data_IF_499930686948
#
_entry.id   IF_499930686948
#
_cell.length_a   1.000
_cell.length_b   1.000
_cell.length_c   1.000
_cell.angle_alpha   90.00
_cell.angle_beta   90.00
_cell.angle_gamma   90.00
#
_symmetry.space_group_name_H-M   'P 1'
#
loop_
_entity.id
_entity.type
_entity.pdbx_description
1 polymer ?
#
# COMPACT_ATOMS: atom_id res chain seq x y z
N UNK A 1 -32.37 -53.27 -30.97
CA UNK A 1 -31.42 -54.19 -31.44
C UNK A 1 -30.49 -52.48 -31.96
N UNK A 2 -29.10 -53.26 -31.47
CA UNK A 2 -28.19 -52.62 -31.91
C UNK A 2 -27.94 -51.66 -31.60
N UNK A 3 -26.48 -50.51 -30.58
CA UNK A 3 -25.25 -51.49 -30.66
C UNK A 3 -24.52 -50.09 -29.60
N UNK A 4 -23.49 -50.56 -29.32
CA UNK A 4 -22.52 -50.09 -28.54
C UNK A 4 -21.63 -48.80 -29.12
N UNK A 5 -21.35 -48.03 -28.24
CA UNK A 5 -20.03 -47.52 -28.50
C UNK A 5 -19.71 -45.81 -27.94
N UNK A 6 -18.65 -46.18 -27.18
CA UNK A 6 -17.65 -44.99 -26.83
C UNK A 6 -17.84 -43.45 -26.23
N UNK A 7 -16.90 -43.75 -24.73
CA UNK A 7 -17.18 -42.67 -24.24
C UNK A 7 -16.45 -41.28 -25.08
N UNK A 8 -16.44 -39.99 -24.26
CA UNK A 8 -16.29 -38.82 -24.76
C UNK A 8 -15.88 -37.90 -23.70
N UNK A 9 -15.05 -38.26 -22.30
CA UNK A 9 -15.03 -37.08 -21.45
C UNK A 9 -14.10 -36.15 -21.95
N UNK A 10 -15.23 -35.18 -22.04
CA UNK A 10 -15.05 -33.83 -22.70
C UNK A 10 -14.61 -33.23 -21.72
N UNK A 11 -13.27 -33.12 -20.66
CA UNK A 11 -12.81 -32.30 -20.14
C UNK A 11 -12.75 -30.61 -20.25
N UNK A 12 -13.91 -29.71 -20.26
CA UNK A 12 -14.26 -28.92 -20.16
C UNK A 12 -13.28 -27.88 -18.90
N UNK A 13 -11.73 -27.12 -19.78
CA UNK A 13 -10.91 -26.15 -19.22
C UNK A 13 -11.98 -25.18 -18.53
N UNK A 14 -12.87 -25.26 -17.88
CA UNK A 14 -13.11 -23.74 -17.90
C UNK A 14 -12.18 -22.88 -16.76
N UNK A 15 -11.50 -21.80 -18.22
CA UNK A 15 -10.89 -20.99 -17.96
C UNK A 15 -11.75 -20.18 -17.04
N UNK A 16 -11.26 -19.95 -15.15
CA UNK A 16 -11.76 -19.18 -14.61
C UNK A 16 -10.75 -17.79 -15.11
N UNK A 17 -11.69 -16.93 -15.65
CA UNK A 17 -10.99 -15.29 -15.48
C UNK A 17 -11.24 -14.87 -14.22
N UNK A 18 -10.14 -15.17 -13.41
CA UNK A 18 -9.38 -14.60 -11.84
C UNK A 18 -9.92 -13.13 -12.14
N UNK A 19 -10.95 -12.13 -11.51
CA UNK A 19 -10.87 -11.11 -11.40
C UNK A 19 -9.63 -10.40 -11.11
N UNK A 20 -9.26 -9.74 -11.83
CA UNK A 20 -7.86 -8.69 -11.67
C UNK A 20 -8.34 -8.04 -10.34
N UNK A 21 -8.18 -8.63 -8.99
CA UNK A 21 -8.37 -7.64 -7.87
C UNK A 21 -7.76 -6.43 -8.45
N UNK A 22 -8.25 -5.23 -8.55
CA UNK A 22 -7.84 -3.82 -8.29
C UNK A 22 -6.79 -3.76 -7.52
N UNK A 23 -5.55 -3.91 -7.71
CA UNK A 23 -4.21 -4.02 -6.86
C UNK A 23 -4.99 -2.35 -6.94
N UNK A 24 -5.23 -1.83 -4.97
CA UNK A 24 -5.61 -0.87 -4.80
C UNK A 24 -4.24 -0.34 -4.41
N UNK A 25 -4.03 0.99 -5.37
CA UNK A 25 -2.35 1.51 -5.54
C UNK A 25 -1.65 0.98 -4.13
N UNK A 26 -0.68 0.11 -4.66
CA UNK A 26 0.52 -0.28 -2.91
C UNK A 26 1.11 1.06 -2.45
N UNK A 27 -0.17 1.74 -2.36
CA UNK A 27 -0.39 3.22 -1.08
C UNK A 27 0.07 2.11 0.17
N UNK A 28 1.72 2.42 0.03
CA UNK A 28 2.02 3.20 1.36
C UNK A 28 1.35 3.90 2.20
N UNK A 29 0.79 2.99 3.45
CA UNK A 29 -0.37 3.36 3.76
C UNK A 29 0.26 4.44 5.18
N UNK A 30 -0.67 5.07 5.77
CA UNK A 30 -0.09 5.41 7.01
C UNK A 30 0.58 4.73 7.99
N UNK A 31 0.30 3.13 7.81
CA UNK A 31 0.38 2.36 8.65
C UNK A 31 1.94 1.99 8.10
N UNK A 32 2.42 1.91 6.96
CA UNK A 32 3.57 1.71 6.23
C UNK A 32 4.69 2.89 7.05
N UNK A 33 4.12 4.22 6.94
CA UNK A 33 5.12 5.08 7.41
C UNK A 33 5.07 5.12 8.92
N UNK A 34 3.86 4.71 9.90
CA UNK A 34 4.38 4.77 11.33
C UNK A 34 5.64 3.30 11.33
N UNK A 35 5.09 1.84 10.84
CA UNK A 35 6.26 1.28 11.06
C UNK A 35 7.58 1.05 11.01
N UNK A 36 7.81 2.08 9.63
CA UNK A 36 9.10 2.37 9.32
C UNK A 36 9.60 2.95 10.31
N UNK A 37 8.78 4.13 10.50
CA UNK A 37 9.16 5.25 11.87
C UNK A 37 9.49 4.13 13.07
N UNK A 38 9.03 2.79 13.61
CA UNK A 38 9.31 2.42 14.50
C UNK A 38 10.28 1.55 14.57
N UNK A 39 10.49 1.05 13.52
CA UNK A 39 11.72 0.22 13.01
C UNK A 39 13.11 0.95 12.95
N UNK A 40 12.98 2.37 12.37
CA UNK A 40 14.11 3.37 12.77
C UNK A 40 14.58 3.46 14.54
N UNK A 41 13.68 3.27 15.33
CA UNK A 41 13.53 3.38 16.51
C UNK A 41 13.29 4.91 17.42
N UNK A 42 11.91 5.24 16.34
CA UNK A 42 11.24 7.17 16.82
C UNK A 42 10.18 6.40 17.33
N UNK A 43 9.75 7.23 18.42
CA UNK A 43 8.64 6.71 19.42
C UNK A 43 7.09 7.50 18.02
N UNK A 44 6.83 6.84 17.55
CA UNK A 44 5.41 6.90 17.25
C UNK A 44 4.21 7.01 18.14
N UNK A 45 4.03 8.64 18.53
CA UNK A 45 3.28 9.14 19.11
C UNK A 45 2.20 10.17 18.09
N UNK A 46 0.67 10.60 18.72
CA UNK A 46 -0.37 11.46 17.95
C UNK A 46 0.64 11.93 16.76
N UNK A 47 1.55 12.28 17.19
CA UNK A 47 1.56 13.97 15.77
C UNK A 47 2.56 12.83 14.87
N UNK A 48 3.11 11.91 14.91
CA UNK A 48 4.12 11.05 14.20
C UNK A 48 2.89 10.17 13.32
N UNK A 49 1.49 10.10 13.88
CA UNK A 49 0.16 9.40 12.69
C UNK A 49 -0.16 10.52 12.49
N UNK A 50 -0.64 11.44 12.98
CA UNK A 50 -1.21 13.15 11.84
C UNK A 50 -0.39 13.10 10.30
N UNK A 51 1.14 13.12 10.73
CA UNK A 51 1.70 13.21 9.98
C UNK A 51 1.61 12.38 8.74
N UNK A 52 1.76 11.10 9.05
CA UNK A 52 1.34 10.01 7.98
C UNK A 52 0.37 10.08 7.61
N UNK A 53 -0.68 10.43 8.45
CA UNK A 53 -2.02 10.34 7.84
C UNK A 53 -2.20 11.29 6.69
N UNK A 54 -1.93 12.53 7.28
CA UNK A 54 -1.65 13.51 6.12
C UNK A 54 -1.01 13.35 4.81
N UNK A 55 0.09 12.36 5.06
CA UNK A 55 0.97 12.04 3.67
C UNK A 55 0.00 11.10 2.54
N UNK A 56 -0.45 10.27 3.69
CA UNK A 56 -1.89 9.02 2.72
C UNK A 56 -2.73 9.45 2.27
N UNK A 57 -3.34 11.02 2.68
CA UNK A 57 -4.34 11.64 1.87
C UNK A 57 -4.26 11.63 0.65
N UNK A 58 -4.89 11.28 -0.29
CA UNK A 58 -4.22 11.76 -2.23
C UNK A 58 -4.36 13.06 -2.08
N UNK A 59 -3.72 13.61 -3.13
CA UNK A 59 -3.34 15.03 -3.48
C UNK A 59 -2.44 14.83 -5.02
N UNK A 60 -3.44 15.39 -5.90
CA UNK A 60 -2.51 15.53 -7.23
C UNK A 60 -1.33 16.35 -7.13
N UNK A 61 -1.33 17.36 -6.41
CA UNK A 61 0.16 18.23 -6.40
C UNK A 61 1.15 17.86 -5.20
N UNK A 62 1.13 16.82 -4.50
CA UNK A 62 2.20 16.15 -3.69
C UNK A 62 2.42 17.23 -2.73
N UNK A 63 1.42 18.33 -2.14
CA UNK A 63 1.54 18.81 -1.36
C UNK A 63 1.85 17.99 0.13
N UNK A 64 0.54 17.06 0.29
CA UNK A 64 0.55 16.19 1.84
C UNK A 64 1.56 15.70 2.21
N UNK A 65 2.55 15.11 1.24
CA UNK A 65 3.83 14.27 1.51
C UNK A 65 4.86 15.51 1.42
N UNK A 66 5.05 16.53 1.00
CA UNK A 66 5.58 17.78 1.77
C UNK A 66 5.34 18.10 3.35
N UNK A 67 3.90 17.90 3.48
CA UNK A 67 3.49 18.42 4.65
C UNK A 67 4.20 17.11 5.53
N UNK A 68 3.80 15.91 5.11
CA UNK A 68 4.52 15.12 5.88
C UNK A 68 5.74 14.93 6.25
N UNK A 69 6.53 15.27 5.50
CA UNK A 69 7.71 15.32 5.33
C UNK A 69 8.54 16.81 6.66
N UNK A 70 7.70 17.72 6.19
CA UNK A 70 8.02 19.17 7.12
C UNK A 70 7.24 19.06 8.47
N UNK A 71 6.46 17.87 8.81
CA UNK A 71 5.52 17.43 10.47
C UNK A 71 6.62 16.74 10.72
N UNK A 72 7.43 15.69 10.03
CA UNK A 72 8.13 14.81 10.93
C UNK A 72 9.32 15.76 11.20
N UNK A 73 9.96 16.41 10.16
CA UNK A 73 11.37 17.01 10.64
C UNK A 73 11.29 18.21 11.82
N UNK A 74 9.93 18.68 12.00
CA UNK A 74 9.62 19.63 12.81
C UNK A 74 9.38 18.78 14.40
N UNK A 75 9.06 17.53 14.29
CA UNK A 75 9.37 16.51 15.61
C UNK A 75 10.68 16.19 15.89
N UNK A 76 11.50 16.53 15.08
CA UNK A 76 13.23 16.09 15.05
C UNK A 76 13.38 14.82 14.39
N UNK A 77 12.79 14.35 13.39
CA UNK A 77 13.37 12.88 12.38
C UNK A 77 14.45 13.82 11.96
N UNK A 78 15.11 12.94 11.24
CA UNK A 78 15.88 13.24 10.00
C UNK A 78 15.04 13.17 8.83
N UNK A 79 16.00 14.77 8.27
CA UNK A 79 15.22 14.81 6.94
C UNK A 79 15.06 13.36 6.10
N UNK A 80 16.21 12.72 5.61
CA UNK A 80 16.46 11.64 4.67
C UNK A 80 15.40 10.30 5.37
N UNK A 81 15.38 10.41 6.94
CA UNK A 81 14.07 9.16 7.25
C UNK A 81 13.08 9.60 6.92
N UNK A 82 12.60 10.59 7.13
CA UNK A 82 11.20 11.66 7.26
C UNK A 82 10.73 11.29 5.76
N UNK A 83 11.38 11.58 4.78
CA UNK A 83 11.61 12.17 3.05
C UNK A 83 11.05 10.55 2.69
N UNK A 84 11.65 9.02 3.16
CA UNK A 84 11.44 7.66 2.88
C UNK A 84 10.30 7.44 3.46
N UNK A 85 9.84 7.95 4.55
CA UNK A 85 8.83 8.10 5.06
C UNK A 85 7.22 7.87 4.21
N UNK A 86 7.55 9.85 4.32
CA UNK A 86 6.22 10.42 3.42
C UNK A 86 6.75 10.03 2.11
N UNK A 87 7.75 9.87 1.53
CA UNK A 87 7.25 9.84 -0.38
C UNK A 87 7.28 8.13 -1.24
N UNK A 88 7.84 7.32 -0.15
CA UNK A 88 7.68 5.98 -0.53
C UNK A 88 6.67 4.96 0.25
N UNK A 89 6.36 5.35 1.52
CA UNK A 89 5.93 4.72 2.38
C UNK A 89 4.15 5.60 2.95
N UNK A 90 4.18 6.61 2.51
CA UNK A 90 2.75 7.22 3.08
C UNK A 90 2.08 7.48 1.41
#
# INVERSE_FOLDING_TARGET
MKKRTLGVLAATFAAAALPIVAASPASASSADCQVYMRNLGYTVGPRVQDACDVGATWDPNGFNRLACLRALVDLGVKADDASTACYQLA
#
